data_IF_916521480879
#
_entry.id   IF_916521480879
#
_cell.length_a   1.000
_cell.length_b   1.000
_cell.length_c   1.000
_cell.angle_alpha   90.00
_cell.angle_beta   90.00
_cell.angle_gamma   90.00
#
_symmetry.space_group_name_H-M   'P 1'
#
loop_
_entity.id
_entity.type
_entity.pdbx_description
1 polymer ?
#
# COMPACT_ATOMS: atom_id res chain seq x y z
N UNK A 1 -3.30 8.85 20.06
CA UNK A 1 -2.92 9.33 18.81
C UNK A 1 -2.28 7.73 18.46
N UNK A 2 -3.60 7.12 17.67
CA UNK A 2 -3.89 5.59 17.44
C UNK A 2 -2.77 5.38 16.40
N UNK A 3 -2.32 3.83 16.87
CA UNK A 3 -1.17 3.56 15.78
C UNK A 3 -1.37 3.52 14.58
N UNK A 4 -2.53 3.48 13.96
CA UNK A 4 -2.80 3.85 12.22
C UNK A 4 -2.40 5.42 11.70
N UNK A 5 -2.64 6.18 12.81
CA UNK A 5 -2.46 7.34 12.07
C UNK A 5 -0.69 7.88 11.63
N UNK A 6 -0.15 7.23 12.61
CA UNK A 6 1.62 7.49 12.57
C UNK A 6 2.10 6.65 11.05
N UNK A 7 1.52 5.74 10.90
CA UNK A 7 1.86 4.49 9.66
C UNK A 7 1.56 5.70 8.01
N UNK A 8 0.36 5.70 8.42
CA UNK A 8 -0.41 6.48 7.30
C UNK A 8 0.19 7.97 7.29
N UNK A 9 0.66 8.61 8.53
CA UNK A 9 1.12 10.03 7.77
C UNK A 9 2.92 9.71 7.67
N UNK A 10 3.32 8.56 7.91
CA UNK A 10 4.41 8.20 7.40
C UNK A 10 4.26 8.10 5.88
N UNK A 11 3.67 7.51 5.55
CA UNK A 11 3.19 7.29 3.97
C UNK A 11 3.32 8.53 2.85
N UNK A 12 1.83 9.51 3.59
CA UNK A 12 1.73 10.60 3.33
C UNK A 12 3.27 11.28 2.95
N UNK A 13 4.11 11.29 4.50
CA UNK A 13 5.21 11.89 4.23
C UNK A 13 6.46 11.41 3.23
N UNK A 14 6.24 10.35 2.85
CA UNK A 14 7.20 9.67 1.77
C UNK A 14 6.79 9.77 0.85
N UNK A 15 5.29 9.70 -0.32
CA UNK A 15 4.93 10.24 -1.09
C UNK A 15 4.91 11.86 -1.19
N UNK A 16 4.91 13.26 -0.33
CA UNK A 16 5.40 14.14 -0.38
C UNK A 16 6.57 14.77 -0.97
N UNK A 17 7.53 13.71 -0.68
CA UNK A 17 8.81 13.90 -0.76
C UNK A 17 9.58 12.93 -2.02
N UNK A 18 9.01 11.97 -2.24
CA UNK A 18 9.37 11.46 -3.29
C UNK A 18 9.34 12.43 -4.82
N UNK A 19 7.77 13.42 -4.96
CA UNK A 19 8.02 14.06 -5.82
C UNK A 19 9.32 15.50 -6.15
N UNK A 20 9.70 15.11 -4.54
CA UNK A 20 10.93 16.23 -4.73
C UNK A 20 12.49 16.22 -4.62
N UNK A 21 12.65 14.64 -5.37
CA UNK A 21 13.94 14.45 -5.72
C UNK A 21 14.71 14.15 -4.63
N UNK A 22 14.61 13.54 -3.27
CA UNK A 22 15.29 13.85 -2.00
C UNK A 22 15.55 13.04 -1.57
N UNK A 23 17.48 13.01 -1.96
CA UNK A 23 18.37 11.45 -1.66
C UNK A 23 18.17 10.73 -0.52
N UNK A 24 17.45 11.50 0.56
CA UNK A 24 17.07 10.55 1.88
C UNK A 24 16.41 9.44 2.16
N UNK A 25 15.19 9.54 1.00
CA UNK A 25 14.26 8.73 0.35
C UNK A 25 15.05 7.58 -0.22
N UNK A 26 15.76 7.50 -0.96
CA UNK A 26 16.75 6.70 -2.07
C UNK A 26 17.33 5.47 -0.96
N UNK A 27 17.85 6.52 -0.14
CA UNK A 27 19.03 5.65 0.79
C UNK A 27 17.44 4.59 2.34
N UNK A 28 16.50 5.99 2.31
CA UNK A 28 15.40 4.78 3.44
C UNK A 28 15.01 3.66 2.44
N UNK A 29 14.84 3.48 1.38
CA UNK A 29 14.21 2.64 0.53
C UNK A 29 14.75 1.63 0.34
N UNK A 30 16.13 1.94 -0.01
CA UNK A 30 17.47 0.96 0.43
C UNK A 30 17.89 0.04 1.63
N UNK A 31 17.60 0.65 2.48
CA UNK A 31 17.43 0.14 4.03
C UNK A 31 16.25 -0.81 5.04
N UNK A 32 15.56 -0.54 4.06
CA UNK A 32 13.90 -1.12 4.17
C UNK A 32 13.95 -2.04 3.07
N UNK A 33 13.20 -2.84 3.37
CA UNK A 33 13.31 -4.09 2.54
C UNK A 33 11.87 -3.84 1.38
N UNK A 34 11.68 -2.98 0.58
CA UNK A 34 11.05 -2.11 0.02
C UNK A 34 11.18 -2.70 -1.64
N UNK A 35 9.36 -2.96 -1.79
CA UNK A 35 9.64 -3.40 -3.53
C UNK A 35 8.82 -2.97 -4.15
N UNK A 36 8.51 -2.60 -5.40
CA UNK A 36 7.62 -1.97 -5.75
C UNK A 36 6.90 -2.71 -6.95
N UNK A 37 5.73 -3.07 -7.27
CA UNK A 37 5.72 -3.86 -8.37
C UNK A 37 4.27 -2.65 -9.06
N UNK A 38 4.49 -3.08 -10.57
CA UNK A 38 3.46 -2.23 -11.21
C UNK A 38 2.72 -2.97 -11.75
N UNK A 39 1.04 -3.18 -11.84
CA UNK A 39 0.11 -3.97 -12.32
C UNK A 39 -0.71 -3.12 -13.02
N UNK A 40 -1.71 -3.73 -13.88
CA UNK A 40 -2.74 -3.45 -14.51
C UNK A 40 -3.82 -3.34 -13.53
N UNK A 41 -3.83 -2.10 -13.71
CA UNK A 41 -5.05 -1.38 -12.76
C UNK A 41 -6.69 -2.62 -11.98
N UNK A 42 -6.79 -2.97 -13.60
CA UNK A 42 -7.89 -4.12 -12.89
C UNK A 42 -7.73 -5.01 -12.68
N UNK A 43 -6.70 -5.56 -13.03
CA UNK A 43 -5.41 -7.03 -12.58
C UNK A 43 -5.82 -6.66 -11.12
N UNK A 44 -4.88 -5.56 -10.49
CA UNK A 44 -5.09 -5.55 -8.84
C UNK A 44 -6.18 -5.30 -8.41
N UNK A 45 -7.51 -4.85 -8.82
CA UNK A 45 -8.57 -4.56 -8.62
C UNK A 45 -8.95 -5.88 -8.05
N UNK A 46 -8.62 -6.84 -9.08
CA UNK A 46 -9.38 -8.27 -9.04
C UNK A 46 -8.80 -9.10 -7.94
N UNK A 47 -7.47 -8.70 -7.80
CA UNK A 47 -6.62 -9.49 -7.27
C UNK A 47 -6.86 -9.64 -5.63
N UNK A 48 -7.17 -7.85 -5.32
CA UNK A 48 -7.12 -7.69 -3.83
C UNK A 48 -8.78 -7.41 -3.63
N UNK A 49 -9.47 -7.58 -4.17
CA UNK A 49 -11.05 -8.11 -4.50
C UNK A 49 -11.44 -9.48 -3.85
N UNK A 50 -10.28 -10.53 -4.44
CA UNK A 50 -10.29 -11.59 -3.71
C UNK A 50 -9.74 -11.59 -2.71
N UNK A 51 -8.53 -10.99 -2.00
CA UNK A 51 -7.68 -10.77 -1.54
C UNK A 51 -8.80 -10.53 0.06
N UNK A 52 -9.44 -9.60 -0.35
CA UNK A 52 -10.33 -9.18 0.93
C UNK A 52 -11.15 -9.98 0.99
N UNK A 53 -11.54 -11.25 0.39
CA UNK A 53 -12.96 -12.21 0.93
C UNK A 53 -12.09 -13.38 1.12
N UNK A 54 -10.62 -13.54 1.74
CA UNK A 54 -9.67 -14.85 1.95
C UNK A 54 -9.58 -14.51 3.42
N UNK A 55 -9.75 -15.04 3.97
CA UNK A 55 -9.33 -15.79 5.31
C UNK A 55 -10.12 -14.65 6.59
N UNK A 56 -9.85 -15.15 7.88
CA UNK A 56 -10.27 -14.06 9.02
C UNK A 56 -9.47 -12.55 9.20
N UNK A 57 -10.67 -11.83 8.73
CA UNK A 57 -9.73 -10.30 8.89
C UNK A 57 -10.36 -9.50 10.35
N UNK A 58 -9.96 -8.70 10.52
CA UNK A 58 -10.48 -7.56 11.29
C UNK A 58 -11.02 -6.54 10.82
N UNK A 59 -12.01 -6.10 11.36
CA UNK A 59 -12.91 -4.85 10.77
C UNK A 59 -11.93 -3.59 10.18
N UNK A 60 -10.99 -3.14 10.83
CA UNK A 60 -10.03 -2.25 10.27
C UNK A 60 -9.59 -2.69 9.16
N UNK A 61 -9.32 -4.30 8.71
CA UNK A 61 -8.35 -4.40 7.57
C UNK A 61 -9.38 -4.39 6.70
N UNK A 62 -10.91 -4.84 6.88
CA UNK A 62 -11.58 -4.78 5.67
C UNK A 62 -11.87 -3.42 5.05
N UNK A 63 -11.65 -2.73 5.97
CA UNK A 63 -12.18 -1.11 5.74
C UNK A 63 -10.70 -0.62 4.98
N UNK A 64 -9.75 -1.04 5.38
CA UNK A 64 -9.01 -1.03 4.17
C UNK A 64 -8.67 -1.12 2.83
N UNK A 65 -9.07 -2.90 2.99
CA UNK A 65 -9.28 -3.24 1.28
C UNK A 65 -10.32 -2.25 0.91
N UNK A 66 -11.50 -2.15 1.72
CA UNK A 66 -12.37 -1.34 0.93
C UNK A 66 -12.31 -0.14 0.33
N UNK A 67 -11.37 0.85 1.13
CA UNK A 67 -10.90 2.00 0.63
C UNK A 67 -10.19 1.99 -0.18
N UNK A 68 -9.03 0.93 -0.54
CA UNK A 68 -8.00 0.62 -1.74
C UNK A 68 -9.03 0.31 -3.11
N UNK A 69 -9.74 -0.46 -2.70
CA UNK A 69 -10.76 -1.11 -3.88
C UNK A 69 -11.73 0.60 -4.28
N UNK A 70 -12.18 1.11 -3.42
CA UNK A 70 -12.96 2.50 -4.09
C UNK A 70 -12.33 3.29 -4.77
N UNK A 71 -10.79 3.45 -4.39
CA UNK A 71 -9.93 4.45 -4.91
C UNK A 71 -9.54 3.95 -6.16
N UNK A 72 -9.13 2.66 -5.92
CA UNK A 72 -9.14 2.01 -7.75
C UNK A 72 -10.15 2.00 -8.57
N UNK A 73 -11.22 1.93 -8.18
CA UNK A 73 -12.37 1.99 -9.60
C UNK A 73 -12.40 3.89 -9.77
N UNK A 74 -12.08 4.63 -8.91
CA UNK A 74 -12.55 6.28 -9.17
C UNK A 74 -11.12 6.42 -10.02
N UNK A 75 -9.82 6.14 -9.57
CA UNK A 75 -8.70 6.23 -10.49
C UNK A 75 -8.69 6.13 -12.11
N UNK A 76 -8.71 7.11 -12.40
CA UNK A 76 -8.61 6.83 -13.95
C UNK A 76 -7.86 6.12 -14.63
N UNK A 77 -6.75 6.30 -14.27
CA UNK A 77 -5.29 5.24 -14.89
C UNK A 77 -5.65 4.55 -15.00
N UNK A 78 -5.20 3.73 -16.32
CA UNK A 78 -4.79 2.09 -16.31
C UNK A 78 -3.82 1.19 -15.64
N UNK A 79 -2.68 2.06 -14.91
CA UNK A 79 -1.93 1.65 -13.99
C UNK A 79 -1.87 1.67 -12.94
N UNK A 80 -1.38 1.02 -11.80
CA UNK A 80 -1.24 1.43 -10.48
C UNK A 80 0.02 0.11 -9.96
N UNK A 81 0.48 1.10 -9.00
CA UNK A 81 2.15 0.65 -8.29
C UNK A 81 1.43 0.21 -6.95
N UNK A 82 1.84 -1.11 -6.34
CA UNK A 82 1.91 -1.38 -5.40
C UNK A 82 3.32 -1.73 -4.52
N UNK A 83 3.25 -0.83 -3.52
CA UNK A 83 4.51 -0.29 -2.86
C UNK A 83 4.01 -1.79 -1.68
N UNK A 84 5.52 -2.44 -1.15
CA UNK A 84 5.80 -3.24 -0.37
C UNK A 84 6.67 -3.16 0.70
N UNK A 85 6.43 -2.85 1.43
CA UNK A 85 7.45 -2.64 2.85
C UNK A 85 7.06 -3.91 4.13
N UNK A 86 8.35 -4.76 4.43
CA UNK A 86 8.32 -5.90 5.01
C UNK A 86 8.88 -4.99 6.41
N UNK A 87 7.85 -5.96 7.33
CA UNK A 87 8.42 -6.11 8.47
C UNK A 87 8.57 -7.15 9.40
N UNK A 88 9.44 -7.46 10.59
CA UNK A 88 9.40 -8.87 11.20
C UNK A 88 8.48 -9.59 11.08
N UNK A 89 6.60 -8.64 11.84
CA UNK A 89 5.83 -9.17 12.05
C UNK A 89 4.44 -8.93 11.30
N UNK A 90 4.54 -8.11 10.55
CA UNK A 90 3.76 -7.89 9.61
C UNK A 90 4.88 -6.98 8.17
N UNK A 91 3.93 -6.72 7.09
CA UNK A 91 4.02 -6.76 5.82
C UNK A 91 3.02 -5.08 5.41
N UNK A 92 3.57 -4.30 4.97
CA UNK A 92 2.56 -3.17 4.55
C UNK A 92 2.75 -2.69 3.19
N UNK A 93 1.40 -2.73 2.56
CA UNK A 93 0.75 -2.20 0.92
C UNK A 93 0.50 -1.36 1.08
N UNK A 94 0.75 -0.30 0.29
CA UNK A 94 0.44 1.00 0.08
C UNK A 94 0.65 1.22 -1.79
N UNK A 95 -0.81 1.89 -2.36
CA UNK A 95 -1.36 1.96 -3.72
C UNK A 95 -0.98 3.24 -3.90
N UNK A 96 -0.49 3.29 -5.00
CA UNK A 96 -0.03 4.87 -5.75
C UNK A 96 -0.87 4.61 -7.03
N UNK A 97 -0.93 5.62 -7.87
CA UNK A 97 -0.84 5.23 -9.48
C UNK A 97 0.43 5.48 -10.23
N UNK A 98 0.62 4.94 -11.23
CA UNK A 98 1.39 4.87 -11.92
C UNK A 98 3.20 6.13 -11.87
N UNK A 99 2.77 7.89 -11.77
CA UNK A 99 3.61 8.46 -11.17
C UNK A 99 3.73 8.67 -9.47
N UNK A 100 3.19 8.14 -9.16
CA UNK A 100 3.03 8.36 -7.37
C UNK A 100 1.52 9.82 -7.40
N UNK A 101 1.78 10.27 -8.02
CA UNK A 101 0.93 11.67 -8.34
C UNK A 101 -0.30 11.16 -7.39
N UNK A 102 -1.08 10.20 -7.28
CA UNK A 102 -1.97 9.09 -6.84
C UNK A 102 -2.24 8.51 -5.81
N UNK A 103 -2.55 9.11 -4.73
CA UNK A 103 -2.45 8.52 -3.40
C UNK A 103 -3.77 7.27 -3.27
N UNK A 104 -3.95 5.35 -3.78
CA UNK A 104 -4.98 5.11 -3.37
C UNK A 104 -5.04 3.90 -2.26
N UNK A 105 -4.66 4.56 -1.25
CA UNK A 105 -4.59 3.69 -0.02
C UNK A 105 -3.66 2.51 0.28
N UNK A 106 -3.69 2.10 1.58
CA UNK A 106 -3.19 0.67 1.78
C UNK A 106 -3.84 0.29 3.08
N UNK A 107 -2.87 -1.26 2.86
CA UNK A 107 -3.53 -2.36 3.69
C UNK A 107 -2.37 -2.99 4.79
N UNK A 108 -2.40 -3.14 5.92
CA UNK A 108 -2.05 -3.92 6.72
C UNK A 108 -2.00 -5.02 7.02
N UNK A 109 -0.59 -6.37 6.46
CA UNK A 109 -1.36 -7.62 6.39
C UNK A 109 0.22 -7.74 7.87
N UNK A 110 -0.63 -9.20 8.65
CA UNK A 110 0.06 -9.34 9.72
C UNK A 110 0.66 -10.58 9.10
N UNK A 111 1.98 -10.62 9.46
CA UNK A 111 2.64 -11.90 9.00
C UNK A 111 2.62 -12.96 10.35
N UNK A 112 1.25 -13.98 9.29
CA UNK A 112 1.44 -15.08 10.49
C UNK A 112 2.62 -16.01 9.87
N UNK A 113 3.44 -16.37 10.87
CA UNK A 113 4.73 -17.69 10.43
C UNK A 113 3.37 -18.41 10.09
N UNK A 114 3.74 -19.30 8.90
CA UNK A 114 2.86 -20.61 9.06
C UNK A 114 3.36 -21.63 9.53
N UNK A 115 2.85 -21.98 10.69
CA UNK A 115 3.41 -23.23 11.61
C UNK A 115 3.54 -24.41 10.73
#
# INVERSE_FOLDING_TARGET
MEKCDFFHALILRILSNVESGNKFYDYLMGVLPYTVEKMEKKDAHSLYLLRRDLGDRSKEQLEQFNTVLNSMEEYSGEEVLIHTIQFPEKFFLFFTGSKVEYYLGYIEVPYRESE
#
